data_IF_828456587216
#
_entry.id   IF_828456587216
#
_cell.length_a   1.000
_cell.length_b   1.000
_cell.length_c   1.000
_cell.angle_alpha   90.00
_cell.angle_beta   90.00
_cell.angle_gamma   90.00
#
_symmetry.space_group_name_H-M   'P 1'
#
loop_
_entity.id
_entity.type
_entity.pdbx_description
1 polymer ?
#
# COMPACT_ATOMS: atom_id res chain seq x y z
N UNK A 1 -6.11 57.70 10.85
CA UNK A 1 -4.85 57.27 10.52
C UNK A 1 -3.41 58.35 12.18
N UNK A 2 -3.19 57.35 12.99
CA UNK A 2 -1.83 57.58 13.99
C UNK A 2 -0.60 58.01 13.31
N UNK A 3 -0.56 58.91 13.17
CA UNK A 3 1.27 59.69 12.53
C UNK A 3 2.42 58.73 12.95
N UNK A 4 3.30 58.38 12.01
CA UNK A 4 3.99 57.74 12.54
C UNK A 4 5.20 58.56 14.12
N UNK A 5 4.77 59.04 14.27
CA UNK A 5 5.61 60.14 14.87
C UNK A 5 4.93 59.91 16.54
N UNK A 6 3.67 59.62 16.55
CA UNK A 6 2.96 59.00 17.62
C UNK A 6 3.04 57.66 18.44
N UNK A 7 3.71 56.78 17.86
CA UNK A 7 4.05 55.80 17.81
C UNK A 7 5.44 54.88 18.82
N UNK A 8 4.85 54.61 20.11
CA UNK A 8 6.26 53.95 20.77
C UNK A 8 7.05 52.87 20.31
N UNK A 9 8.35 52.80 20.44
CA UNK A 9 9.22 51.77 20.00
C UNK A 9 9.04 50.54 20.06
N UNK A 10 7.84 50.18 21.15
CA UNK A 10 7.38 48.60 21.34
C UNK A 10 6.68 48.49 20.37
N UNK A 11 5.79 49.82 19.92
CA UNK A 11 4.26 49.55 18.92
C UNK A 11 4.95 49.91 17.22
N UNK A 12 6.03 50.19 17.09
CA UNK A 12 6.42 50.31 15.94
C UNK A 12 7.45 48.55 15.63
N UNK A 13 8.08 47.99 16.88
CA UNK A 13 8.23 46.88 16.90
C UNK A 13 7.59 45.51 16.32
N UNK A 14 6.05 45.92 17.25
CA UNK A 14 5.18 44.90 16.71
C UNK A 14 4.37 45.10 15.65
N UNK A 15 4.62 46.51 14.90
CA UNK A 15 4.18 46.50 13.75
C UNK A 15 5.27 46.08 12.61
N UNK A 16 6.69 45.89 12.45
CA UNK A 16 7.92 45.64 11.74
C UNK A 16 7.83 44.02 12.05
N UNK A 17 7.70 43.47 13.00
CA UNK A 17 7.98 42.24 13.29
C UNK A 17 6.59 41.52 13.27
N UNK A 18 6.42 40.46 12.32
CA UNK A 18 5.21 39.63 12.04
C UNK A 18 5.29 39.09 13.47
N UNK A 19 4.13 38.77 14.16
CA UNK A 19 3.98 37.67 15.27
C UNK A 19 4.02 36.34 14.70
N UNK A 20 4.42 35.71 15.86
CA UNK A 20 4.81 34.04 15.50
C UNK A 20 3.64 33.46 14.59
N UNK A 21 2.21 33.67 15.06
CA UNK A 21 1.01 33.70 14.40
C UNK A 21 0.79 33.89 12.51
N UNK A 22 1.31 35.32 12.51
CA UNK A 22 1.20 35.40 10.96
C UNK A 22 2.62 35.16 10.13
N UNK A 23 3.41 34.68 10.85
CA UNK A 23 4.99 33.93 10.28
C UNK A 23 4.31 32.85 9.86
N UNK A 24 3.81 31.78 10.71
CA UNK A 24 3.21 30.79 11.28
C UNK A 24 2.25 30.43 9.46
N UNK A 25 1.16 31.43 9.44
CA UNK A 25 0.65 31.58 8.77
C UNK A 25 0.83 31.38 7.16
N UNK A 26 2.01 32.60 7.03
CA UNK A 26 2.59 32.86 5.82
C UNK A 26 3.64 31.83 5.32
N UNK A 27 4.26 30.50 6.11
CA UNK A 27 4.50 29.56 5.69
C UNK A 27 3.70 28.90 5.22
N UNK A 28 2.76 28.54 6.19
CA UNK A 28 1.56 27.55 5.78
C UNK A 28 0.71 27.61 4.36
N UNK A 29 0.71 28.79 4.16
CA UNK A 29 0.37 30.01 2.72
C UNK A 29 1.35 29.34 1.59
N UNK A 30 2.33 29.71 1.70
CA UNK A 30 3.54 29.17 1.12
C UNK A 30 3.85 27.94 0.91
N UNK A 31 3.23 27.01 1.39
CA UNK A 31 3.70 25.16 1.46
C UNK A 31 2.36 25.02 1.36
N UNK A 32 1.43 25.89 0.94
CA UNK A 32 -0.02 25.41 -0.02
C UNK A 32 0.04 25.94 -1.52
N UNK A 33 0.86 26.75 -1.69
CA UNK A 33 0.92 27.09 -3.15
C UNK A 33 0.91 26.01 -4.35
N UNK A 34 0.63 26.65 -5.30
CA UNK A 34 0.01 25.39 -6.14
C UNK A 34 1.21 25.21 -6.74
N UNK A 35 2.27 25.82 -7.25
CA UNK A 35 3.74 25.57 -7.60
C UNK A 35 4.30 24.62 -6.23
N UNK A 36 4.63 25.02 -5.24
CA UNK A 36 5.02 23.87 -4.26
C UNK A 36 4.13 22.39 -4.18
N UNK A 37 3.23 21.99 -4.43
CA UNK A 37 2.10 21.42 -4.74
C UNK A 37 2.56 20.55 -5.88
N UNK A 38 2.72 20.70 -7.44
CA UNK A 38 3.31 20.34 -8.07
C UNK A 38 4.69 19.89 -7.99
N UNK A 39 5.20 20.51 -7.83
CA UNK A 39 7.03 20.36 -7.47
C UNK A 39 6.97 19.17 -6.17
N UNK A 40 6.01 19.39 -5.60
CA UNK A 40 6.52 18.10 -4.89
C UNK A 40 5.50 16.64 -5.24
N UNK A 41 4.14 16.32 -6.33
CA UNK A 41 3.72 15.64 -7.03
C UNK A 41 4.21 14.91 -8.03
N UNK A 42 5.59 15.85 -8.83
CA UNK A 42 6.59 15.72 -9.42
C UNK A 42 7.96 14.86 -8.68
N UNK A 43 8.13 15.58 -7.87
CA UNK A 43 9.20 15.03 -6.88
C UNK A 43 9.03 13.22 -6.79
N UNK A 44 7.25 13.11 -6.07
CA UNK A 44 6.63 12.10 -5.81
C UNK A 44 6.95 10.81 -7.04
N UNK A 45 6.35 11.61 -8.13
CA UNK A 45 6.73 10.64 -9.27
C UNK A 45 7.72 9.84 -9.66
N UNK A 46 8.49 11.10 -10.00
CA UNK A 46 9.65 10.54 -10.33
C UNK A 46 10.87 9.16 -8.82
N UNK A 47 10.35 9.58 -7.66
CA UNK A 47 10.74 8.28 -6.82
C UNK A 47 9.92 6.87 -7.09
N UNK A 48 8.68 7.27 -7.18
CA UNK A 48 7.97 5.53 -7.45
C UNK A 48 8.54 5.38 -9.25
N UNK A 49 8.62 6.39 -9.92
CA UNK A 49 9.69 5.78 -11.63
C UNK A 49 10.70 4.82 -11.07
N UNK A 50 12.30 5.53 -9.92
CA UNK A 50 13.38 4.64 -9.40
C UNK A 50 12.87 3.75 -9.16
N UNK A 51 11.84 4.00 -8.19
CA UNK A 51 11.32 2.19 -7.20
C UNK A 51 10.89 1.03 -8.42
N UNK A 52 10.07 1.58 -9.11
CA UNK A 52 9.76 0.47 -10.73
C UNK A 52 10.76 0.42 -11.31
N UNK A 53 11.77 0.81 -11.46
CA UNK A 53 13.22 0.45 -12.30
C UNK A 53 13.76 -0.23 -11.52
N UNK A 54 14.17 0.22 -10.06
CA UNK A 54 14.79 -0.32 -9.35
C UNK A 54 14.34 -2.06 -9.19
N UNK A 55 12.92 -1.73 -9.36
CA UNK A 55 12.37 -3.56 -8.67
C UNK A 55 12.04 -4.31 -9.93
N UNK A 56 12.73 -3.90 -10.66
CA UNK A 56 12.46 -4.10 -12.31
C UNK A 56 13.90 -5.24 -12.66
N UNK A 57 14.80 -3.93 -12.80
CA UNK A 57 16.56 -4.45 -12.88
C UNK A 57 16.78 -5.82 -12.34
N UNK A 58 16.31 -5.93 -11.42
CA UNK A 58 16.67 -7.24 -10.21
C UNK A 58 15.95 -8.37 -10.75
N UNK A 59 15.55 -8.33 -11.96
CA UNK A 59 14.30 -9.31 -12.27
C UNK A 59 14.60 -9.81 -13.70
N UNK A 60 15.28 -9.02 -14.54
CA UNK A 60 15.85 -9.05 -15.96
C UNK A 60 16.95 -7.89 -16.56
N UNK A 61 17.80 -8.34 -17.10
CA UNK A 61 19.36 -8.04 -17.96
C UNK A 61 18.40 -6.63 -18.56
N UNK A 62 17.35 -5.98 -18.67
CA UNK A 62 16.59 -5.52 -19.54
C UNK A 62 17.33 -3.89 -18.68
N UNK A 63 17.66 -3.04 -19.65
CA UNK A 63 17.88 -2.24 -19.60
C UNK A 63 17.11 -0.92 -20.01
N UNK A 64 15.65 -1.50 -20.46
CA UNK A 64 14.59 -0.82 -21.48
C UNK A 64 13.85 -0.07 -20.62
N UNK A 65 13.66 0.85 -21.09
CA UNK A 65 12.27 1.72 -20.33
C UNK A 65 11.52 1.13 -21.55
N UNK A 66 10.72 -0.30 -21.20
CA UNK A 66 9.73 -0.70 -21.85
C UNK A 66 8.67 -1.00 -20.96
N UNK A 67 7.18 -0.80 -21.88
CA UNK A 67 6.22 -0.87 -20.95
C UNK A 67 5.32 -2.28 -20.40
N UNK A 68 6.70 -3.55 -19.98
CA UNK A 68 6.37 -4.10 -19.23
C UNK A 68 6.67 -4.18 -17.60
N UNK A 69 8.01 -3.36 -17.65
CA UNK A 69 7.94 -2.59 -16.18
C UNK A 69 6.74 -2.05 -15.52
N UNK A 70 5.98 -1.56 -16.55
CA UNK A 70 4.57 -0.67 -15.01
C UNK A 70 3.44 -1.76 -15.48
N UNK A 71 3.59 -2.81 -15.93
CA UNK A 71 2.53 -3.55 -16.43
C UNK A 71 2.04 -4.25 -15.01
N UNK A 72 2.95 -4.09 -14.48
CA UNK A 72 2.77 -4.88 -12.62
C UNK A 72 2.67 -4.00 -11.48
N UNK A 73 1.95 -1.90 -11.98
CA UNK A 73 2.13 -1.39 -11.02
C UNK A 73 0.21 -0.60 -11.19
N UNK A 74 0.29 -1.21 -9.90
CA UNK A 74 -1.14 -0.41 -9.60
C UNK A 74 -1.23 0.78 -8.90
N UNK A 75 -2.44 2.08 -9.59
CA UNK A 75 -2.17 3.34 -9.00
C UNK A 75 -3.28 3.36 -8.24
N UNK A 76 -3.37 3.70 -6.90
CA UNK A 76 -4.74 3.50 -6.12
C UNK A 76 -5.69 4.92 -6.37
N UNK A 77 -6.85 4.66 -7.14
CA UNK A 77 -7.18 5.73 -7.70
C UNK A 77 -7.80 6.99 -7.24
N UNK A 78 -7.92 7.14 -6.12
CA UNK A 78 -7.66 8.12 -5.03
C UNK A 78 -6.35 9.34 -5.37
N UNK A 79 -5.26 8.74 -4.89
CA UNK A 79 -4.42 9.50 -4.55
C UNK A 79 -2.94 9.25 -5.27
N UNK A 80 -3.05 7.36 -5.88
CA UNK A 80 -1.94 6.77 -7.05
C UNK A 80 -1.62 7.66 -8.37
N UNK A 81 -2.97 7.58 -9.03
CA UNK A 81 -3.16 8.30 -10.05
C UNK A 81 -2.42 9.23 -10.39
N UNK A 82 -1.88 9.90 -9.29
CA UNK A 82 -0.82 12.14 -9.95
C UNK A 82 0.30 11.18 -9.69
N UNK A 83 0.98 9.89 -9.50
CA UNK A 83 1.82 9.28 -8.96
C UNK A 83 2.75 8.18 -9.57
N UNK A 84 2.62 7.56 -10.57
CA UNK A 84 2.11 6.28 -11.72
C UNK A 84 1.67 7.11 -12.96
N UNK A 85 2.74 6.45 -13.97
CA UNK A 85 2.49 6.68 -15.23
C UNK A 85 1.27 5.91 -15.79
N UNK A 86 0.32 7.20 -15.78
CA UNK A 86 -1.13 6.67 -15.90
C UNK A 86 -1.14 5.98 -17.65
N UNK A 87 -0.43 5.98 -18.68
CA UNK A 87 -0.27 5.30 -19.36
C UNK A 87 -0.30 4.11 -19.47
N UNK A 88 0.63 3.15 -18.74
CA UNK A 88 1.62 2.27 -18.88
C UNK A 88 0.89 1.67 -17.35
N UNK A 89 0.14 2.24 -15.71
CA UNK A 89 0.12 1.75 -15.17
C UNK A 89 -1.78 1.61 -14.64
N UNK A 90 -1.87 0.43 -14.21
CA UNK A 90 -3.55 0.10 -13.90
C UNK A 90 -4.10 0.61 -12.58
N UNK A 91 -5.65 0.56 -12.34
CA UNK A 91 -5.71 0.93 -11.40
C UNK A 91 -6.50 0.10 -10.36
N UNK A 92 -6.70 0.53 -8.93
CA UNK A 92 -7.01 -0.83 -7.83
C UNK A 92 -7.59 0.60 -6.76
N UNK A 93 -8.42 0.06 -6.19
CA UNK A 93 -9.63 0.98 -5.44
C UNK A 93 -9.29 0.27 -3.56
N UNK A 94 -8.75 1.16 -2.77
CA UNK A 94 -8.30 0.62 -1.44
C UNK A 94 -8.82 2.12 -0.71
N UNK A 95 -9.70 2.19 0.12
CA UNK A 95 -10.03 3.43 0.59
C UNK A 95 -9.51 3.23 2.09
N UNK A 96 -9.12 4.72 2.59
CA UNK A 96 -7.89 4.63 3.72
C UNK A 96 -9.01 4.79 5.05
N UNK A 97 -10.57 5.02 4.47
CA UNK A 97 -11.29 4.92 5.68
C UNK A 97 -11.46 3.32 6.22
N UNK A 98 -11.43 2.38 5.30
CA UNK A 98 -11.86 0.69 5.85
C UNK A 98 -10.34 0.31 6.24
N UNK A 99 -9.44 1.06 6.40
CA UNK A 99 -8.29 0.75 7.46
C UNK A 99 -8.67 1.72 8.68
N UNK A 100 -9.00 2.19 8.62
CA UNK A 100 -8.97 3.62 10.19
C UNK A 100 -9.43 2.78 11.33
N UNK A 101 -9.06 3.62 12.05
CA UNK A 101 -9.12 3.09 13.64
C UNK A 101 -10.51 3.25 13.86
N UNK A 102 -11.01 1.95 14.51
CA UNK A 102 -12.04 1.83 14.99
C UNK A 102 -13.08 1.32 13.84
N UNK A 103 -12.79 1.08 12.59
CA UNK A 103 -13.60 1.19 11.37
C UNK A 103 -13.25 0.41 10.47
N UNK A 104 -12.44 -0.46 11.14
CA UNK A 104 -11.66 -1.96 10.00
C UNK A 104 -13.02 -2.19 9.74
N UNK A 105 -12.90 -2.40 8.16
CA UNK A 105 -13.53 -3.56 7.33
C UNK A 105 -13.01 -3.95 5.91
N UNK A 106 -13.93 -4.89 5.63
CA UNK A 106 -13.36 -5.78 4.53
C UNK A 106 -14.52 -5.12 3.07
N UNK A 107 -14.12 -4.52 2.10
CA UNK A 107 -14.92 -3.87 0.77
C UNK A 107 -15.28 -5.20 0.21
N UNK A 108 -16.73 -5.36 0.23
CA UNK A 108 -17.13 -6.76 -0.34
C UNK A 108 -17.52 -6.06 -2.39
N UNK A 109 -17.19 -4.48 -2.64
CA UNK A 109 -17.70 -3.87 -3.58
C UNK A 109 -16.34 -3.82 -4.55
N UNK A 110 -15.01 -4.03 -3.70
CA UNK A 110 -13.88 -3.89 -4.34
C UNK A 110 -12.85 -4.93 -4.10
N UNK A 111 -13.15 -5.95 -4.96
CA UNK A 111 -12.07 -7.34 -4.35
C UNK A 111 -10.51 -7.21 -4.76
N UNK A 112 -10.47 -5.97 -5.99
CA UNK A 112 -9.17 -5.85 -6.86
C UNK A 112 -8.49 -6.83 -6.59
N UNK A 113 -9.20 -7.97 -7.81
CA UNK A 113 -8.57 -9.17 -7.90
C UNK A 113 -7.36 -9.38 -8.88
N UNK A 114 -7.44 -8.27 -9.86
CA UNK A 114 -6.44 -8.14 -10.87
C UNK A 114 -4.92 -7.85 -10.23
N UNK A 115 -5.08 -7.26 -9.06
CA UNK A 115 -3.56 -6.69 -8.59
C UNK A 115 -3.49 -8.51 -7.89
N UNK A 116 -4.12 -9.60 -7.57
CA UNK A 116 -3.70 -10.54 -6.85
C UNK A 116 -3.35 -11.27 -8.11
N UNK A 117 -3.65 -11.03 -9.29
CA UNK A 117 -3.77 -12.27 -10.70
C UNK A 117 -2.35 -11.60 -11.23
N UNK A 118 -2.06 -10.51 -11.11
CA UNK A 118 -1.33 -9.37 -11.60
C UNK A 118 0.02 -10.07 -10.63
N UNK A 119 -0.03 -9.75 -9.33
CA UNK A 119 1.57 -10.15 -8.57
C UNK A 119 1.77 -11.97 -8.80
N UNK A 120 0.32 -12.76 -9.14
CA UNK A 120 1.19 -13.81 -9.36
C UNK A 120 1.67 -14.61 -10.85
N UNK A 121 1.66 -13.54 -11.56
CA UNK A 121 2.17 -13.19 -13.17
C UNK A 121 3.52 -13.18 -13.15
N UNK A 122 4.65 -13.24 -13.70
CA UNK A 122 6.02 -12.59 -13.96
C UNK A 122 6.84 -12.06 -12.69
N UNK A 123 7.34 -13.01 -12.19
CA UNK A 123 8.12 -12.77 -10.78
C UNK A 123 7.51 -12.37 -9.54
N UNK A 124 6.08 -12.74 -9.58
CA UNK A 124 5.66 -12.65 -8.56
C UNK A 124 5.33 -11.41 -7.57
N UNK A 125 5.57 -10.31 -8.61
CA UNK A 125 4.72 -8.96 -7.73
C UNK A 125 3.81 -7.99 -7.64
N UNK A 126 3.43 -7.13 -7.58
CA UNK A 126 2.85 -5.88 -7.99
C UNK A 126 2.87 -4.43 -6.93
N UNK A 127 3.35 -3.67 -7.22
CA UNK A 127 3.96 -2.30 -6.60
C UNK A 127 2.12 -1.21 -6.98
N UNK A 128 1.48 -1.46 -5.53
CA UNK A 128 0.57 -0.22 -5.62
C UNK A 128 0.98 0.75 -5.18
N UNK A 129 0.43 1.85 -5.84
CA UNK A 129 1.46 3.57 -5.78
C UNK A 129 -0.45 4.17 -5.09
N UNK A 130 0.33 4.85 -3.86
CA UNK A 130 -1.02 5.62 -2.80
C UNK A 130 0.19 6.75 -2.24
N UNK A 131 -0.56 7.95 -2.28
CA UNK A 131 0.49 9.27 -1.96
C UNK A 131 -0.20 9.87 -0.94
N UNK A 132 -1.54 9.18 -0.12
CA UNK A 132 -2.12 10.34 0.61
C UNK A 132 -1.65 10.51 1.93
N UNK A 133 -1.04 11.91 1.96
CA UNK A 133 -0.15 13.02 2.95
C UNK A 133 -1.07 12.63 4.38
N UNK A 134 -0.23 12.41 5.29
CA UNK A 134 -0.65 12.26 6.42
C UNK A 134 0.49 13.15 7.44
N UNK A 135 -0.16 14.05 8.35
CA UNK A 135 1.25 14.57 9.28
C UNK A 135 1.89 13.49 10.16
N UNK A 136 1.31 12.62 10.47
CA UNK A 136 1.21 12.00 11.73
C UNK A 136 1.82 10.59 11.25
N UNK A 137 1.06 9.84 10.04
CA UNK A 137 1.70 8.47 9.85
C UNK A 137 2.75 8.27 8.49
N UNK A 138 3.53 7.45 8.72
CA UNK A 138 4.29 7.20 7.26
C UNK A 138 3.88 6.52 6.34
N UNK A 139 2.79 5.73 6.37
CA UNK A 139 2.12 5.11 5.03
C UNK A 139 0.43 5.53 5.48
N UNK A 140 -0.34 6.33 4.49
CA UNK A 140 -1.36 6.07 4.37
C UNK A 140 -2.44 4.86 5.04
N UNK A 141 -3.27 4.85 6.14
CA UNK A 141 -4.39 3.96 6.02
C UNK A 141 -4.73 2.46 5.14
N UNK A 142 -4.75 3.87 3.55
CA UNK A 142 -5.27 2.44 2.36
C UNK A 142 -3.91 1.77 2.50
N UNK A 143 -2.55 1.79 2.62
CA UNK A 143 -1.58 1.07 2.25
C UNK A 143 -1.09 0.14 3.78
N UNK A 144 -1.07 1.27 4.68
CA UNK A 144 -1.21 0.55 6.35
C UNK A 144 -1.94 -0.58 6.91
N UNK A 145 -2.79 -0.83 6.30
CA UNK A 145 -4.06 -1.47 6.59
C UNK A 145 -5.05 -1.98 6.02
N UNK A 146 -5.67 -1.27 5.25
CA UNK A 146 -6.78 -1.87 3.97
C UNK A 146 -5.57 -2.67 2.58
N UNK A 147 -5.17 -2.52 2.68
CA UNK A 147 -4.45 -3.17 1.65
C UNK A 147 -3.85 -4.79 2.69
N UNK A 148 -3.18 -4.77 3.65
CA UNK A 148 -2.83 -5.71 4.11
C UNK A 148 -3.83 -6.45 5.07
N UNK A 149 -4.78 -5.95 5.50
CA UNK A 149 -6.46 -6.62 5.98
C UNK A 149 -6.64 -7.19 4.84
N UNK A 150 -6.64 -7.02 3.42
CA UNK A 150 -6.89 -7.43 2.31
C UNK A 150 -6.12 -8.21 2.16
N UNK A 151 -4.94 -8.26 1.75
CA UNK A 151 -4.17 -9.69 1.23
C UNK A 151 -4.17 -10.97 2.61
N UNK A 152 -4.50 -10.36 3.58
CA UNK A 152 -4.38 -11.49 4.65
C UNK A 152 -6.09 -12.45 4.98
N UNK A 153 -7.12 -12.19 3.98
CA UNK A 153 -8.37 -12.08 3.65
C UNK A 153 -8.48 -13.15 2.72
N UNK A 154 -7.91 -12.85 1.75
CA UNK A 154 -7.51 -13.80 0.39
C UNK A 154 -6.46 -14.93 0.41
N UNK A 155 -5.59 -14.49 1.27
CA UNK A 155 -4.48 -15.87 1.33
C UNK A 155 -5.39 -16.72 2.75
N UNK A 156 -6.38 -16.32 3.71
CA UNK A 156 -7.19 -17.44 4.31
C UNK A 156 -8.19 -17.95 3.31
N UNK A 157 -9.04 -17.04 2.39
CA UNK A 157 -10.32 -17.57 1.82
C UNK A 157 -9.27 -18.37 0.72
N UNK A 158 -8.48 -19.09 0.57
CA UNK A 158 -8.07 -19.61 -0.35
C UNK A 158 -7.01 -21.11 0.19
N UNK A 159 -6.87 -20.50 0.89
CA UNK A 159 -5.35 -21.68 1.61
C UNK A 159 -5.80 -23.74 1.89
N UNK A 160 -6.97 -23.64 1.89
CA UNK A 160 -7.33 -25.41 1.97
C UNK A 160 -7.51 -25.38 0.45
N UNK A 161 -8.04 -24.96 -0.55
CA UNK A 161 -8.29 -25.10 -1.68
C UNK A 161 -6.11 -25.20 -2.58
N UNK A 162 -6.08 -24.17 -2.01
CA UNK A 162 -4.73 -24.03 -2.28
C UNK A 162 -3.36 -25.29 -2.65
N UNK A 163 -4.09 -25.76 -1.11
CA UNK A 163 -3.00 -27.19 -0.43
C UNK A 163 -3.82 -27.91 -0.85
N UNK A 164 -5.36 -28.10 -1.37
CA UNK A 164 -5.88 -29.34 -2.18
C UNK A 164 -5.48 -29.49 -3.25
N UNK A 165 -5.29 -28.52 -4.49
CA UNK A 165 -4.57 -28.52 -5.42
C UNK A 165 -3.12 -28.90 -5.33
N UNK A 166 -2.56 -28.37 -4.74
CA UNK A 166 -1.18 -29.02 -4.77
C UNK A 166 -0.92 -30.45 -4.27
N UNK A 167 -1.42 -30.73 -3.54
CA UNK A 167 -1.34 -32.47 -3.08
C UNK A 167 -1.48 -33.24 -4.17
N UNK A 168 -3.16 -33.06 -5.13
CA UNK A 168 -2.62 -33.59 -6.44
C UNK A 168 -1.78 -33.36 -7.36
N UNK A 169 -0.79 -32.40 -7.18
CA UNK A 169 0.22 -32.59 -8.23
C UNK A 169 1.08 -33.03 -7.14
N UNK A 170 1.53 -33.99 -7.30
CA UNK A 170 3.06 -34.66 -7.08
C UNK A 170 4.31 -34.20 -6.98
N UNK A 171 4.07 -33.06 -7.96
CA UNK A 171 6.03 -32.92 -8.02
C UNK A 171 6.10 -31.34 -6.81
N UNK A 172 5.26 -30.77 -6.28
CA UNK A 172 5.40 -30.00 -5.55
C UNK A 172 5.31 -29.28 -4.42
N UNK A 173 6.61 -30.22 -3.97
CA UNK A 173 6.89 -29.73 -2.51
C UNK A 173 7.83 -28.85 -1.48
N UNK A 174 7.95 -27.90 -2.53
CA UNK A 174 8.73 -26.78 -2.08
C UNK A 174 8.03 -25.52 -1.07
N UNK A 175 6.91 -25.29 -1.05
CA UNK A 175 5.92 -24.25 -0.70
C UNK A 175 4.97 -24.73 0.28
N UNK A 176 4.16 -25.82 0.30
CA UNK A 176 3.19 -25.88 1.30
C UNK A 176 3.26 -26.07 2.59
N UNK A 177 4.36 -25.33 3.07
CA UNK A 177 4.74 -25.11 4.65
C UNK A 177 4.24 -23.69 4.48
N UNK A 178 4.10 -22.86 3.82
CA UNK A 178 3.74 -21.29 3.54
C UNK A 178 2.22 -21.69 3.69
N UNK A 179 1.52 -22.05 3.55
CA UNK A 179 0.14 -22.11 3.35
C UNK A 179 -0.62 -22.81 4.34
N UNK A 180 -0.14 -23.74 5.12
CA UNK A 180 -0.48 -24.50 6.68
C UNK A 180 -0.61 -23.11 7.42
N UNK A 181 0.05 -22.03 7.93
CA UNK A 181 -0.22 -21.09 8.62
C UNK A 181 -1.79 -20.49 8.54
N UNK A 182 -2.04 -20.54 7.46
CA UNK A 182 -3.43 -19.39 6.91
C UNK A 182 -4.69 -20.42 7.13
N UNK A 183 -4.38 -21.71 7.33
CA UNK A 183 -5.23 -23.26 7.57
C UNK A 183 -6.16 -23.10 9.25
N UNK A 184 -5.01 -22.98 10.15
CA UNK A 184 -5.60 -22.98 11.49
C UNK A 184 -7.01 -22.54 11.77
N UNK A 185 -7.44 -23.49 12.43
CA UNK A 185 -8.85 -22.82 12.70
C UNK A 185 -9.20 -21.89 13.46
N UNK A 186 -7.82 -21.04 14.19
CA UNK A 186 -7.84 -20.05 14.53
C UNK A 186 -7.40 -19.10 13.63
N UNK A 187 -8.34 -18.13 13.73
CA UNK A 187 -7.81 -17.18 12.15
C UNK A 187 -7.13 -16.19 13.05
N UNK A 188 -6.34 -16.43 13.27
CA UNK A 188 -4.74 -15.30 14.22
C UNK A 188 -3.98 -15.17 12.72
N UNK A 189 -4.05 -13.73 12.81
CA UNK A 189 -3.14 -12.56 11.82
C UNK A 189 -1.93 -12.91 12.51
N UNK A 190 -0.89 -13.26 11.66
CA UNK A 190 0.17 -13.32 12.30
C UNK A 190 1.04 -11.40 12.17
N UNK A 191 2.12 -11.63 12.94
CA UNK A 191 2.63 -10.42 13.49
C UNK A 191 3.12 -9.61 12.15
N UNK A 192 3.86 -10.71 11.05
CA UNK A 192 4.08 -10.49 9.87
C UNK A 192 3.27 -10.08 8.53
N UNK A 193 1.59 -9.97 8.82
CA UNK A 193 0.85 -9.74 8.28
C UNK A 193 0.31 -8.89 8.10
N UNK A 194 0.59 -7.89 8.99
CA UNK A 194 0.70 -6.42 9.44
C UNK A 194 1.68 -5.82 9.60
N UNK A 195 1.82 -4.53 8.98
CA UNK A 195 3.24 -3.70 9.59
C UNK A 195 3.34 -3.29 11.14
N UNK A 196 4.26 -3.30 11.46
CA UNK A 196 4.44 -3.15 12.86
C UNK A 196 4.47 -1.60 13.67
N UNK A 197 3.89 -0.90 13.05
CA UNK A 197 3.56 0.30 13.68
C UNK A 197 2.09 0.56 13.69
N UNK A 198 1.23 -0.82 13.37
CA UNK A 198 -0.04 -1.20 13.89
C UNK A 198 -0.34 -2.19 15.23
N UNK A 199 -0.88 -0.89 16.05
CA UNK A 199 -0.84 -1.26 17.36
C UNK A 199 -1.46 -2.26 17.55
N UNK A 200 -0.99 -3.24 18.57
CA UNK A 200 -1.71 -4.16 19.57
C UNK A 200 -3.20 -4.36 19.76
N UNK A 201 -3.89 -3.20 20.44
CA UNK A 201 -5.10 -2.72 19.89
C UNK A 201 -5.92 -2.59 18.67
N UNK A 202 -5.23 -2.72 18.08
CA UNK A 202 -5.72 -2.40 16.08
C UNK A 202 -5.87 -3.63 15.83
N UNK A 203 -4.30 -4.28 15.60
CA UNK A 203 -4.35 -6.06 16.04
C UNK A 203 -5.51 -6.89 16.39
N UNK A 204 -5.56 -6.35 17.68
CA UNK A 204 -6.73 -6.79 18.21
C UNK A 204 -7.90 -6.95 17.50
N UNK A 205 -8.51 -5.80 17.71
CA UNK A 205 -10.18 -5.42 16.90
C UNK A 205 -10.15 -5.97 15.55
N UNK A 206 -9.05 -6.65 14.60
CA UNK A 206 -9.02 -6.64 13.41
C UNK A 206 -9.29 -8.20 13.38
N UNK A 207 -8.21 -8.92 14.17
CA UNK A 207 -8.46 -10.55 14.22
C UNK A 207 -9.83 -11.25 14.47
N UNK A 208 -10.77 -10.13 15.67
CA UNK A 208 -11.69 -10.57 15.65
C UNK A 208 -12.65 -10.54 14.94
N UNK A 209 -12.13 -9.67 13.27
CA UNK A 209 -13.50 -9.60 12.20
C UNK A 209 -12.58 -10.07 11.15
N UNK A 210 -11.56 -11.41 11.21
CA UNK A 210 -11.19 -11.62 10.27
C UNK A 210 -11.85 -12.97 9.73
N UNK A 211 -12.46 -13.45 10.53
CA UNK A 211 -13.34 -14.45 10.47
C UNK A 211 -14.68 -13.84 9.29
N UNK A 212 -14.90 -13.04 9.13
CA UNK A 212 -16.49 -12.39 8.57
C UNK A 212 -15.70 -11.85 7.78
N UNK A 213 -14.53 -11.03 7.20
CA UNK A 213 -13.95 -10.56 6.58
C UNK A 213 -14.43 -12.13 5.31
N UNK A 214 -13.19 -13.06 5.66
CA UNK A 214 -13.32 -14.01 5.11
C UNK A 214 -14.74 -14.69 4.53
N UNK A 215 -15.92 -15.03 5.34
CA UNK A 215 -17.07 -15.12 4.96
C UNK A 215 -17.63 -13.93 3.81
N UNK A 216 -17.53 -12.70 4.43
CA UNK A 216 -17.71 -11.27 3.23
C UNK A 216 -17.22 -12.06 1.71
N UNK A 217 -15.64 -12.17 1.55
CA UNK A 217 -15.17 -12.50 0.47
C UNK A 217 -15.82 -13.13 -0.29
N UNK A 218 -15.99 -14.35 0.04
CA UNK A 218 -16.30 -15.94 -0.32
C UNK A 218 -17.84 -16.11 -0.51
N UNK A 219 -18.76 -14.79 -0.09
CA UNK A 219 -20.01 -14.78 -0.43
C UNK A 219 -20.28 -14.11 -1.50
N UNK A 220 -19.19 -13.08 -2.51
CA UNK A 220 -19.05 -12.36 -3.70
C UNK A 220 -18.06 -12.49 -4.74
N UNK A 221 -17.49 -13.61 -4.00
CA UNK A 221 -16.49 -13.77 -5.21
C UNK A 221 -17.21 -15.07 -6.19
N UNK A 222 -16.73 -14.58 -6.89
CA UNK A 222 -17.71 -15.91 -8.40
C UNK A 222 -17.25 -16.74 -8.36
N UNK A 223 -17.56 -18.19 -8.48
CA UNK A 223 -16.87 -19.45 -8.74
C UNK A 223 -15.63 -19.13 -9.49
N UNK A 224 -16.01 -18.70 -10.95
CA UNK A 224 -15.00 -18.92 -11.88
C UNK A 224 -13.49 -18.21 -11.45
N UNK A 225 -13.75 -17.04 -10.86
CA UNK A 225 -12.73 -15.92 -10.03
C UNK A 225 -11.90 -16.81 -9.17
N UNK A 226 -12.65 -17.73 -8.27
CA UNK A 226 -12.28 -17.94 -7.23
C UNK A 226 -11.25 -19.11 -7.54
N UNK A 227 -11.80 -19.63 -8.32
CA UNK A 227 -10.93 -20.88 -9.02
C UNK A 227 -9.21 -19.86 -9.62
N UNK A 228 -9.53 -19.20 -10.24
CA UNK A 228 -8.48 -18.58 -11.11
C UNK A 228 -7.36 -18.00 -9.67
N UNK A 229 -8.02 -17.52 -8.81
CA UNK A 229 -7.22 -17.31 -7.75
C UNK A 229 -6.49 -18.07 -7.06
N UNK A 230 -7.02 -19.33 -6.74
CA UNK A 230 -6.75 -20.38 -6.34
C UNK A 230 -5.31 -20.89 -7.40
N UNK A 231 -5.41 -21.38 -8.23
CA UNK A 231 -4.53 -21.98 -9.71
C UNK A 231 -3.71 -20.60 -9.24
N UNK A 232 -3.84 -19.63 -9.80
CA UNK A 232 -2.68 -18.15 -9.37
C UNK A 232 -1.91 -17.99 -8.32
N UNK A 233 -2.50 -18.09 -7.31
CA UNK A 233 -1.67 -18.48 -5.90
C UNK A 233 -0.73 -19.86 -5.46
N UNK A 234 -1.85 -21.05 -6.06
CA UNK A 234 -1.11 -22.17 -5.61
C UNK A 234 0.46 -22.09 -6.46
N UNK A 235 0.49 -20.82 -7.20
CA UNK A 235 1.52 -21.14 -8.59
C UNK A 235 3.15 -20.43 -7.31
N UNK A 236 2.04 -19.19 -7.29
CA UNK A 236 3.32 -18.24 -6.52
C UNK A 236 3.22 -18.12 -5.32
N UNK A 237 2.88 -18.89 -4.37
CA UNK A 237 2.82 -18.85 -2.92
C UNK A 237 1.78 -17.52 -2.62
N UNK A 238 1.05 -17.52 -1.26
CA UNK A 238 0.77 -16.40 -0.45
C UNK A 238 1.36 -15.03 -0.52
N UNK A 239 0.14 -13.82 -0.60
CA UNK A 239 0.10 -12.74 -0.75
C UNK A 239 1.16 -12.02 0.54
N UNK A 240 2.45 -11.31 0.25
CA UNK A 240 3.23 -10.52 1.45
C UNK A 240 2.82 -9.17 1.02
N UNK A 241 2.65 -8.49 1.97
CA UNK A 241 2.98 -6.81 1.57
C UNK A 241 4.03 -6.66 2.15
N UNK A 242 4.90 -5.57 1.42
CA UNK A 242 6.24 -4.93 1.37
C UNK A 242 5.51 -3.30 1.44
N UNK A 243 6.52 -2.53 2.33
CA UNK A 243 6.16 -1.42 2.12
C UNK A 243 7.59 -0.48 2.07
N UNK A 244 7.58 0.45 0.66
CA UNK A 244 8.83 1.11 0.24
C UNK A 244 8.47 2.56 0.46
N UNK A 245 9.47 3.95 1.08
CA UNK A 245 8.87 5.16 1.27
C UNK A 245 10.30 6.20 1.01
N UNK A 246 10.20 6.53 0.89
CA UNK A 246 11.25 7.47 0.67
C UNK A 246 12.56 7.37 1.56
N UNK A 247 11.96 7.65 2.56
CA UNK A 247 13.43 7.88 3.79
C UNK A 247 14.10 6.16 3.90
N UNK A 248 13.30 4.98 3.12
CA UNK A 248 13.74 3.77 3.89
C UNK A 248 13.86 3.13 2.15
N UNK A 249 14.01 3.85 1.09
CA UNK A 249 14.04 2.78 -0.24
C UNK A 249 15.11 2.20 -0.87
N UNK A 250 16.13 2.47 -0.15
CA UNK A 250 17.31 1.54 -0.07
C UNK A 250 17.33 -0.03 0.24
N UNK A 251 16.48 0.25 1.99
CA UNK A 251 17.08 -1.10 2.88
C UNK A 251 16.13 -1.45 2.47
N UNK A 252 14.68 -1.18 2.43
CA UNK A 252 13.28 -1.93 1.82
C UNK A 252 13.49 -2.76 0.11
N UNK A 253 14.53 -2.41 -0.56
CA UNK A 253 14.11 -2.82 -1.91
C UNK A 253 15.10 -3.83 -1.74
N UNK A 254 16.33 -3.89 -1.05
CA UNK A 254 17.28 -4.89 -0.66
C UNK A 254 16.62 -6.26 -0.16
N UNK A 255 15.64 -6.09 1.13
CA UNK A 255 15.04 -6.83 1.73
C UNK A 255 13.99 -7.75 0.72
N UNK A 256 13.59 -7.19 -0.23
CA UNK A 256 12.73 -7.42 -1.47
C UNK A 256 13.74 -8.91 -2.13
N UNK A 257 15.22 -8.35 -2.48
CA UNK A 257 15.54 -9.42 -3.11
C UNK A 257 15.98 -10.60 -1.95
N UNK A 258 16.37 -10.50 -0.86
CA UNK A 258 17.14 -11.57 -0.14
C UNK A 258 15.81 -13.01 -0.03
N UNK A 259 14.77 -13.13 -0.26
CA UNK A 259 13.85 -13.92 0.13
C UNK A 259 13.46 -14.62 -1.22
N UNK A 260 13.55 -14.68 -2.22
CA UNK A 260 13.52 -15.21 -3.45
C UNK A 260 14.62 -16.35 -3.59
N UNK A 261 15.32 -16.68 -2.57
CA UNK A 261 16.77 -17.44 -2.44
C UNK A 261 16.13 -18.37 -1.70
#
# INVERSE_FOLDING_TARGET
>A
MLSLEECTDAQIERLIKPTFYENHRAIRRRQEDLFNKLCSVLADYAFVEDMVKKINTSNSDCDCDCDDCYRNVFANLRCGAWYANYRLSKTCVFKSIDGHNQNHQFSKQRLNIDVVLRASLRGGYCAIVDATKSRTKRFPDALGKTVPIWAAVINRAVAFDVLALRRRDSNSNSNSDMWYRYCDGEIELHEDELPEFVSENELSAIRVKMKQFVKDFKSVCADDCFKELVEALARSGPLLCKYVSRNNAFDDVKHLKERRM
#
